data_IF_953159028435
#
_entry.id   IF_953159028435
#
_cell.length_a   1.000
_cell.length_b   1.000
_cell.length_c   1.000
_cell.angle_alpha   90.00
_cell.angle_beta   90.00
_cell.angle_gamma   90.00
#
_symmetry.space_group_name_H-M   'P 1'
#
loop_
_entity.id
_entity.type
_entity.pdbx_description
1 polymer ?
#
# COMPACT_ATOMS: atom_id res chain seq x y z
N UNK A 1 -28.97 -10.95 32.57
CA UNK A 1 -29.38 -9.92 31.81
C UNK A 1 -28.53 -9.02 30.63
N UNK A 2 -29.04 -9.37 29.65
CA UNK A 2 -28.58 -8.82 28.52
C UNK A 2 -28.41 -7.49 28.14
N UNK A 3 -27.22 -6.48 28.38
CA UNK A 3 -27.29 -5.25 27.89
C UNK A 3 -28.19 -5.14 26.71
N UNK A 4 -29.20 -4.35 26.14
CA UNK A 4 -29.54 -4.45 24.50
C UNK A 4 -28.03 -3.84 23.87
N UNK A 5 -27.78 -4.14 23.10
CA UNK A 5 -26.35 -3.85 21.85
C UNK A 5 -27.05 -2.66 21.05
N UNK A 6 -26.89 -1.33 21.42
CA UNK A 6 -26.81 -0.38 20.95
C UNK A 6 -26.43 -0.41 19.94
N UNK A 7 -26.58 -0.35 17.91
CA UNK A 7 -25.96 -0.37 17.22
C UNK A 7 -26.30 1.16 16.55
N UNK A 8 -25.48 1.67 15.31
CA UNK A 8 -25.72 2.47 13.93
C UNK A 8 -26.98 2.70 13.78
N UNK A 9 -27.34 1.43 13.51
CA UNK A 9 -29.12 1.48 12.60
C UNK A 9 -30.17 1.60 13.81
N UNK A 10 -29.81 1.46 15.06
CA UNK A 10 -30.89 1.50 15.91
C UNK A 10 -31.03 3.55 16.85
N UNK A 11 -30.29 4.09 16.12
CA UNK A 11 -30.37 5.88 16.54
C UNK A 11 -30.82 6.17 15.76
N UNK A 12 -31.72 7.35 16.74
CA UNK A 12 -32.87 8.66 15.77
C UNK A 12 -31.61 9.09 14.40
N UNK A 13 -32.92 9.29 13.90
CA UNK A 13 -32.22 10.08 11.99
C UNK A 13 -31.24 11.36 13.10
N UNK A 14 -32.28 11.78 13.61
CA UNK A 14 -31.42 13.59 14.18
C UNK A 14 -29.57 13.30 14.31
N UNK A 15 -29.34 11.93 15.13
CA UNK A 15 -27.86 11.57 15.72
C UNK A 15 -27.21 11.06 14.31
N UNK A 16 -27.87 10.79 13.26
CA UNK A 16 -27.40 10.41 12.41
C UNK A 16 -27.07 11.87 11.23
N UNK A 17 -27.50 12.63 11.47
CA UNK A 17 -27.26 13.84 10.83
C UNK A 17 -26.10 14.57 11.42
N UNK A 18 -26.25 14.59 13.29
CA UNK A 18 -24.86 15.33 13.52
C UNK A 18 -23.69 14.31 13.37
N UNK A 19 -23.64 12.81 13.41
CA UNK A 19 -22.79 12.14 13.09
C UNK A 19 -22.03 12.95 11.93
N UNK A 20 -23.01 12.47 10.91
CA UNK A 20 -22.95 13.28 9.42
C UNK A 20 -22.29 14.61 9.03
N UNK A 21 -22.29 15.86 9.99
CA UNK A 21 -21.84 17.34 10.32
C UNK A 21 -20.22 16.79 10.46
N UNK A 22 -20.22 15.95 11.27
CA UNK A 22 -18.76 16.29 11.31
C UNK A 22 -18.10 14.91 10.56
N UNK A 23 -18.47 14.60 9.37
CA UNK A 23 -17.78 13.33 8.26
C UNK A 23 -17.01 14.44 7.42
N UNK A 24 -15.83 14.24 6.60
CA UNK A 24 -15.83 14.30 5.58
C UNK A 24 -16.46 13.84 4.69
N UNK A 25 -16.67 14.52 2.78
CA UNK A 25 -17.34 14.42 1.92
C UNK A 25 -17.35 12.25 1.31
N UNK A 26 -16.49 12.33 1.34
CA UNK A 26 -15.96 10.43 1.18
C UNK A 26 -16.66 9.66 2.55
N UNK A 27 -16.36 10.46 3.71
CA UNK A 27 -17.00 9.68 4.58
C UNK A 27 -18.72 9.76 4.85
N UNK A 28 -18.83 10.62 4.42
CA UNK A 28 -20.98 10.95 4.36
C UNK A 28 -21.17 9.57 3.19
N UNK A 29 -20.26 9.88 2.25
CA UNK A 29 -20.85 8.89 1.27
C UNK A 29 -20.73 7.08 1.13
N UNK A 30 -19.31 6.62 2.21
CA UNK A 30 -19.12 5.65 2.47
C UNK A 30 -20.30 4.93 3.69
N UNK A 31 -20.66 5.90 4.52
CA UNK A 31 -21.69 5.77 5.32
C UNK A 31 -23.18 5.26 4.74
N UNK A 32 -23.27 6.33 3.39
CA UNK A 32 -24.53 6.01 2.30
C UNK A 32 -24.29 4.77 2.19
N UNK A 33 -23.42 4.17 1.41
CA UNK A 33 -22.84 3.16 0.66
C UNK A 33 -23.23 1.93 1.72
N UNK A 34 -23.07 2.22 2.79
CA UNK A 34 -22.97 0.76 3.66
C UNK A 34 -24.07 -0.35 4.40
N UNK A 35 -25.57 0.84 4.27
CA UNK A 35 -26.67 0.18 4.74
C UNK A 35 -27.50 0.75 3.84
N UNK A 36 -28.63 0.77 3.42
CA UNK A 36 -29.85 1.02 2.37
C UNK A 36 -30.35 1.88 3.57
N UNK A 37 -30.93 2.22 4.70
CA UNK A 37 -31.86 3.26 5.39
C UNK A 37 -30.37 4.01 5.74
N UNK A 38 -29.53 4.02 5.94
CA UNK A 38 -28.56 5.30 5.96
C UNK A 38 -28.54 5.95 4.09
N UNK A 39 -28.63 5.47 3.00
CA UNK A 39 -28.79 5.57 1.89
C UNK A 39 -30.25 6.61 2.14
N UNK A 40 -31.18 6.42 2.64
CA UNK A 40 -32.43 6.89 2.08
C UNK A 40 -32.80 8.08 3.49
N UNK A 41 -31.74 7.86 4.85
CA UNK A 41 -31.58 8.88 5.69
C UNK A 41 -30.56 10.32 5.04
N UNK A 42 -29.69 9.84 4.33
CA UNK A 42 -28.83 10.98 4.66
C UNK A 42 -28.89 11.93 3.27
N UNK A 43 -29.16 12.57 3.04
CA UNK A 43 -29.36 14.16 2.17
C UNK A 43 -28.16 14.47 1.17
N UNK A 44 -27.01 13.77 0.37
CA UNK A 44 -26.17 13.89 0.29
C UNK A 44 -25.57 15.64 -0.39
N UNK A 45 -26.79 15.86 -1.58
CA UNK A 45 -26.89 16.97 -2.28
C UNK A 45 -26.94 18.26 -1.03
N UNK A 46 -27.63 18.47 -0.06
CA UNK A 46 -27.65 18.91 0.97
C UNK A 46 -26.40 19.37 1.89
N UNK A 47 -25.98 17.87 2.18
CA UNK A 47 -24.32 18.05 3.02
C UNK A 47 -23.43 18.34 2.22
N UNK A 48 -23.33 17.98 1.07
CA UNK A 48 -22.07 18.01 0.27
C UNK A 48 -22.14 20.03 -0.84
N UNK A 49 -22.94 20.67 -0.06
CA UNK A 49 -23.49 21.80 -0.76
C UNK A 49 -22.39 23.06 -0.19
N UNK A 50 -21.90 23.20 -1.26
CA UNK A 50 -20.25 24.31 -1.10
C UNK A 50 -19.22 23.70 -0.54
N UNK A 51 -19.02 22.03 -0.33
CA UNK A 51 -17.99 21.39 0.31
C UNK A 51 -17.05 21.96 -0.68
N UNK A 52 -15.71 22.05 -0.41
CA UNK A 52 -14.79 22.09 -1.60
C UNK A 52 -14.32 20.56 -1.67
N UNK A 53 -14.58 19.36 -2.81
CA UNK A 53 -14.06 18.22 -2.65
C UNK A 53 -12.47 18.09 -2.90
N UNK A 54 -11.75 17.64 -1.73
CA UNK A 54 -10.14 18.05 -1.86
C UNK A 54 -10.22 16.32 -2.88
N UNK A 55 -9.05 16.15 -4.07
CA UNK A 55 -8.61 15.52 -4.31
C UNK A 55 -8.22 14.06 -3.89
N UNK A 56 -8.10 13.85 -2.57
CA UNK A 56 -8.45 12.42 -1.86
C UNK A 56 -9.46 11.93 -1.92
N UNK A 57 -10.29 12.87 -1.07
CA UNK A 57 -11.60 12.39 -1.05
C UNK A 57 -12.33 12.08 -2.65
N UNK A 58 -12.20 12.76 -3.85
CA UNK A 58 -12.66 12.69 -5.01
C UNK A 58 -12.41 11.01 -5.24
N UNK A 59 -10.91 10.81 -4.70
CA UNK A 59 -10.16 9.34 -5.33
C UNK A 59 -11.18 8.27 -4.16
N UNK A 60 -11.64 8.62 -2.97
CA UNK A 60 -12.45 7.99 -2.04
C UNK A 60 -13.39 7.48 -2.49
N UNK A 61 -14.39 8.43 -3.07
CA UNK A 61 -15.47 8.47 -3.67
C UNK A 61 -15.76 7.66 -5.28
N UNK A 62 -15.28 8.01 -6.08
CA UNK A 62 -14.68 7.04 -7.53
C UNK A 62 -14.33 5.72 -7.33
N UNK A 63 -13.85 5.47 -6.01
CA UNK A 63 -13.49 4.35 -5.25
C UNK A 63 -14.85 3.45 -5.48
N UNK A 64 -15.53 4.18 -4.17
CA UNK A 64 -16.40 3.78 -4.02
C UNK A 64 -17.44 2.79 -4.56
N UNK A 65 -17.39 4.21 -6.09
CA UNK A 65 -18.81 4.22 -7.25
C UNK A 65 -18.39 2.94 -7.58
N UNK A 66 -17.01 2.43 -8.16
CA UNK A 66 -16.51 1.57 -8.83
C UNK A 66 -16.77 0.22 -8.36
N UNK A 67 -18.43 -0.20 -10.14
CA UNK A 67 -18.92 -1.22 -9.81
C UNK A 67 -18.08 -2.54 -10.12
N UNK A 68 -18.26 -3.81 -9.29
CA UNK A 68 -17.47 -4.80 -8.70
C UNK A 68 -18.37 -5.37 -10.13
N UNK A 69 -18.82 -5.34 -11.09
CA UNK A 69 -19.90 -6.47 -11.65
C UNK A 69 -19.84 -5.71 -13.41
N UNK A 70 -19.50 -6.44 -14.62
CA UNK A 70 -18.44 -7.09 -14.70
C UNK A 70 -17.06 -6.84 -14.19
N UNK A 71 -16.40 -8.13 -13.82
CA UNK A 71 -14.90 -7.44 -13.18
C UNK A 71 -14.16 -6.57 -14.40
N UNK A 72 -13.88 -4.93 -13.74
CA UNK A 72 -13.19 -4.53 -14.29
C UNK A 72 -12.05 -5.13 -15.41
N UNK A 73 -11.88 -5.19 -16.73
CA UNK A 73 -11.23 -5.31 -17.61
C UNK A 73 -9.54 -4.33 -16.84
N UNK A 74 -9.53 -3.38 -16.29
CA UNK A 74 -8.85 -2.45 -16.17
C UNK A 74 -8.79 -2.04 -14.95
N UNK A 75 -7.85 -1.76 -13.64
CA UNK A 75 -7.85 -1.35 -12.03
C UNK A 75 -7.19 0.03 -12.34
N UNK A 76 -7.49 1.07 -11.28
CA UNK A 76 -6.34 2.12 -11.31
C UNK A 76 -5.69 1.72 -10.21
N UNK A 77 -4.45 1.99 -10.19
CA UNK A 77 -3.49 1.76 -8.81
C UNK A 77 -3.79 3.06 -8.30
N UNK A 78 -3.38 2.51 -7.14
CA UNK A 78 -3.65 3.44 -5.26
C UNK A 78 -2.39 3.79 -5.47
N UNK A 79 -1.36 4.07 -5.82
CA UNK A 79 0.09 4.73 -5.45
C UNK A 79 0.38 5.30 -6.68
N UNK A 80 0.77 5.14 -8.15
CA UNK A 80 0.05 6.07 -9.26
C UNK A 80 -1.08 6.92 -9.61
N UNK A 81 -1.66 5.88 -9.49
CA UNK A 81 -3.20 6.99 -9.92
C UNK A 81 -3.72 6.48 -11.43
N UNK A 82 -2.74 5.49 -12.09
CA UNK A 82 -2.99 5.30 -13.72
C UNK A 82 -3.66 4.42 -13.66
N UNK A 83 -4.49 3.80 -14.98
CA UNK A 83 -5.02 2.72 -15.31
C UNK A 83 -4.61 1.83 -15.82
N UNK A 84 -4.61 0.66 -15.57
CA UNK A 84 -3.71 -0.49 -16.29
C UNK A 84 -4.71 -1.94 -16.18
N UNK A 85 -4.50 -2.62 -17.40
CA UNK A 85 -5.04 -4.63 -17.44
C UNK A 85 -4.77 -4.56 -15.84
N UNK A 86 -5.90 -5.99 -15.27
CA UNK A 86 -5.96 -6.60 -14.13
C UNK A 86 -4.40 -7.01 -14.26
N UNK A 87 -3.85 -8.04 -15.66
CA UNK A 87 -3.02 -8.94 -15.02
C UNK A 87 -1.53 -7.92 -14.85
N UNK A 88 -1.42 -6.92 -14.70
CA UNK A 88 -0.74 -5.64 -14.28
C UNK A 88 -0.45 -5.31 -12.63
N UNK A 89 -1.40 -6.01 -12.02
CA UNK A 89 -1.92 -6.11 -10.52
C UNK A 89 -1.63 -7.72 -9.76
N UNK A 90 -0.65 -8.09 -10.80
CA UNK A 90 0.14 -9.47 -9.65
C UNK A 90 1.01 -9.27 -9.72
N UNK A 91 1.85 -9.49 -8.26
CA UNK A 91 3.62 -9.14 -8.46
C UNK A 91 4.40 -10.24 -9.39
N UNK A 92 3.94 -11.39 -9.82
CA UNK A 92 4.91 -11.49 -10.70
C UNK A 92 4.50 -10.90 -12.20
N UNK A 93 3.81 -10.28 -12.40
CA UNK A 93 4.33 -9.15 -13.43
C UNK A 93 5.19 -8.19 -13.30
N UNK A 94 5.53 -8.06 -12.09
CA UNK A 94 6.57 -7.15 -11.83
C UNK A 94 8.21 -7.22 -12.29
N UNK A 95 9.17 -6.26 -12.86
CA UNK A 95 10.19 -6.52 -13.50
C UNK A 95 11.53 -6.50 -12.39
N UNK A 96 10.61 -6.72 -11.01
CA UNK A 96 11.72 -7.25 -10.09
C UNK A 96 11.24 -8.75 -9.14
N UNK A 97 10.40 -9.37 -9.97
CA UNK A 97 10.00 -10.53 -9.52
C UNK A 97 10.87 -11.00 -10.72
N UNK A 98 11.23 -12.45 -10.40
CA UNK A 98 11.87 -13.62 -11.25
C UNK A 98 10.67 -13.85 -12.23
N UNK A 99 10.89 -13.98 -13.22
CA UNK A 99 9.60 -14.77 -13.69
C UNK A 99 9.46 -16.38 -13.79
N UNK A 100 8.86 -16.92 -12.69
CA UNK A 100 8.36 -18.20 -12.65
C UNK A 100 8.70 -19.48 -14.03
N UNK A 101 9.56 -19.63 -14.06
CA UNK A 101 10.15 -20.94 -15.38
C UNK A 101 8.32 -21.52 -15.32
N UNK A 102 7.83 -21.90 -16.40
CA UNK A 102 6.85 -22.07 -16.81
C UNK A 102 6.51 -23.91 -16.61
N UNK A 103 7.59 -24.79 -15.60
CA UNK A 103 7.97 -26.28 -16.14
C UNK A 103 6.89 -27.13 -14.98
N UNK A 104 6.02 -26.39 -14.16
CA UNK A 104 5.06 -27.09 -13.68
C UNK A 104 3.64 -25.83 -13.62
N UNK A 105 2.43 -26.67 -13.85
CA UNK A 105 1.11 -25.61 -14.82
C UNK A 105 0.16 -25.41 -13.32
N UNK A 106 0.08 -23.69 -14.23
CA UNK A 106 -1.30 -23.20 -14.04
C UNK A 106 -1.47 -22.64 -12.55
N UNK A 107 -1.00 -22.07 -11.82
CA UNK A 107 -1.15 -21.19 -10.53
C UNK A 107 0.12 -19.54 -10.69
N UNK A 108 -0.27 -18.47 -11.16
CA UNK A 108 0.77 -17.55 -11.02
C UNK A 108 0.69 -17.25 -9.50
N UNK A 109 1.57 -17.78 -8.72
CA UNK A 109 2.17 -17.32 -7.48
C UNK A 109 2.10 -16.48 -7.67
N UNK A 110 1.93 -15.41 -6.64
CA UNK A 110 2.56 -13.87 -5.89
C UNK A 110 3.49 -13.95 -5.50
N UNK A 111 4.45 -13.64 -5.85
CA UNK A 111 5.98 -13.67 -5.77
C UNK A 111 5.85 -12.70 -4.09
N UNK A 112 5.46 -11.20 -4.44
CA UNK A 112 5.44 -10.33 -3.45
C UNK A 112 3.93 -10.00 -3.32
N UNK A 113 3.92 -9.72 -1.91
CA UNK A 113 2.58 -9.75 -1.42
C UNK A 113 1.89 -8.12 -1.64
N UNK A 114 1.21 -7.64 -2.62
CA UNK A 114 1.04 -6.45 -3.37
C UNK A 114 -0.50 -6.17 -2.43
N UNK A 115 -0.57 -4.68 -1.56
CA UNK A 115 -1.58 -4.22 -1.10
C UNK A 115 -2.91 -4.57 -2.47
N UNK A 116 -4.08 -4.48 -2.17
CA UNK A 116 -5.32 -4.49 -3.41
C UNK A 116 -4.86 -2.95 -4.32
N UNK A 117 -5.03 -3.36 -5.46
CA UNK A 117 -5.11 -2.21 -6.39
C UNK A 117 -3.76 -1.81 -6.66
N UNK A 118 -2.50 -2.39 -6.27
CA UNK A 118 -1.00 -1.79 -6.21
C UNK A 118 -0.42 -2.43 -7.63
N UNK A 119 0.03 -1.65 -8.39
CA UNK A 119 0.66 -2.00 -9.72
C UNK A 119 1.81 -2.76 -9.68
N UNK A 120 2.32 -3.88 -10.58
CA UNK A 120 3.18 -4.21 -10.67
C UNK A 120 4.69 -3.56 -10.69
N UNK A 121 4.64 -2.33 -11.49
CA UNK A 121 5.56 -1.65 -11.67
C UNK A 121 6.41 -0.77 -10.17
N UNK A 122 4.70 -0.52 -9.21
CA UNK A 122 5.56 0.02 -7.97
C UNK A 122 6.26 -1.00 -6.71
N UNK A 123 6.30 -2.23 -7.32
CA UNK A 123 6.49 -2.82 -5.86
C UNK A 123 7.75 -2.33 -5.17
N UNK A 124 8.95 -1.67 -6.28
CA UNK A 124 10.26 -1.19 -5.70
C UNK A 124 9.86 -0.40 -4.67
N UNK A 125 8.67 0.36 -4.63
CA UNK A 125 8.06 1.15 -3.49
C UNK A 125 7.89 0.69 -2.33
N UNK A 126 7.39 -1.08 -2.40
CA UNK A 126 7.04 -1.72 -1.12
C UNK A 126 8.83 -2.46 -0.84
N UNK A 127 10.09 -2.01 -1.00
CA UNK A 127 11.51 -2.26 -0.62
C UNK A 127 12.70 -1.21 -0.78
N UNK A 128 12.88 -1.15 0.07
CA UNK A 128 13.92 -0.19 1.04
C UNK A 128 15.30 -0.36 1.41
N UNK A 129 16.46 -0.02 0.76
CA UNK A 129 17.60 -0.27 1.80
C UNK A 129 17.88 0.36 2.48
N UNK A 130 18.08 -0.32 4.10
CA UNK A 130 18.82 1.02 5.33
C UNK A 130 20.15 0.46 5.59
N UNK A 131 21.08 1.14 5.70
CA UNK A 131 22.76 1.06 5.92
C UNK A 131 22.70 1.43 7.23
N UNK A 132 23.56 -0.19 8.28
CA UNK A 132 23.55 -0.27 9.73
C UNK A 132 25.29 -0.09 10.04
N UNK A 133 25.80 0.17 9.27
CA UNK A 133 27.53 0.40 9.52
C UNK A 133 28.22 -1.14 9.68
N UNK A 134 29.56 -0.82 9.86
CA UNK A 134 30.47 -2.25 10.25
C UNK A 134 29.27 -3.01 11.45
N UNK A 135 29.64 -4.22 11.39
CA UNK A 135 29.44 -5.53 12.21
C UNK A 135 27.79 -5.25 12.24
N UNK A 136 26.91 -4.19 11.53
CA UNK A 136 25.55 -4.32 11.48
C UNK A 136 24.80 -5.68 11.08
N UNK A 137 23.39 -5.94 10.59
CA UNK A 137 22.68 -6.74 9.88
C UNK A 137 22.67 -6.95 8.73
N UNK A 138 22.89 -7.67 8.20
CA UNK A 138 23.64 -7.71 6.46
C UNK A 138 22.38 -9.00 6.08
N UNK A 139 21.06 -8.91 5.69
CA UNK A 139 19.67 -9.51 5.36
C UNK A 139 18.83 -8.47 5.04
N UNK A 140 17.55 -9.38 4.59
CA UNK A 140 16.11 -9.12 3.95
C UNK A 140 15.66 -9.43 4.92
N UNK A 141 14.47 -8.51 5.42
CA UNK A 141 13.44 -8.30 6.40
C UNK A 141 12.40 -8.05 5.85
N UNK A 142 10.93 -9.03 6.14
CA UNK A 142 9.67 -8.61 5.34
C UNK A 142 9.11 -8.39 7.08
N UNK A 143 8.54 -6.53 7.16
CA UNK A 143 7.62 -6.18 8.13
C UNK A 143 6.38 -5.72 7.75
N UNK A 144 5.07 -5.72 8.31
CA UNK A 144 4.18 -4.59 8.01
C UNK A 144 4.12 -3.25 8.66
N UNK A 145 3.77 -2.34 7.67
CA UNK A 145 3.52 -1.15 7.72
C UNK A 145 2.47 -0.35 7.83
N UNK A 146 2.38 0.52 7.85
CA UNK A 146 1.27 1.25 7.63
C UNK A 146 1.54 2.48 6.28
N UNK A 147 0.79 2.62 5.45
CA UNK A 147 1.30 3.38 4.06
C UNK A 147 0.18 4.28 4.05
N UNK A 148 0.50 5.72 4.10
CA UNK A 148 -0.65 6.69 3.34
C UNK A 148 -1.23 6.22 2.18
N UNK A 149 -2.70 6.27 1.69
CA UNK A 149 -3.32 6.12 0.84
C UNK A 149 -3.04 6.71 -0.64
N UNK A 150 -2.51 8.19 0.04
CA UNK A 150 -2.46 9.40 -0.53
C UNK A 150 -1.12 9.60 -1.68
N UNK A 151 -0.11 9.50 -0.55
CA UNK A 151 1.08 10.41 -1.02
C UNK A 151 1.64 8.64 -1.14
N UNK A 152 1.37 7.60 -0.80
CA UNK A 152 2.39 6.06 -0.40
C UNK A 152 3.79 6.29 0.37
N UNK A 153 3.13 7.18 1.41
CA UNK A 153 4.96 7.48 2.25
C UNK A 153 4.56 6.29 3.06
N UNK A 154 5.23 5.14 3.89
CA UNK A 154 5.43 4.17 4.20
C UNK A 154 6.04 4.66 5.82
N UNK A 155 5.20 4.51 7.26
CA UNK A 155 5.31 4.81 8.16
C UNK A 155 7.31 4.07 8.73
N UNK A 156 7.74 4.71 9.11
CA UNK A 156 9.11 4.89 9.52
C UNK A 156 10.35 4.69 8.63
N UNK A 157 9.65 4.87 7.06
CA UNK A 157 10.59 5.33 5.92
C UNK A 157 10.66 6.84 5.78
N UNK A 158 9.42 7.52 5.91
CA UNK A 158 9.68 9.00 6.25
C UNK A 158 8.26 9.20 6.65
N UNK A 159 7.78 10.56 6.24
CA UNK A 159 7.22 11.51 7.43
C UNK A 159 5.73 11.54 6.07
N UNK A 160 4.78 11.54 6.70
CA UNK A 160 3.60 11.60 5.45
C UNK A 160 3.36 12.75 6.16
N UNK A 161 3.47 14.09 4.73
CA UNK A 161 3.15 15.48 5.19
C UNK A 161 1.77 15.83 4.52
N UNK A 162 1.07 14.77 4.02
CA UNK A 162 -0.17 15.48 3.37
C UNK A 162 -1.13 15.91 4.97
N UNK A 163 -2.08 16.75 4.17
CA UNK A 163 -2.80 17.75 4.96
C UNK A 163 -4.25 17.55 4.73
N UNK A 164 -4.55 16.12 4.80
CA UNK A 164 -5.95 15.59 4.39
C UNK A 164 -6.42 14.83 5.71
N UNK A 165 -7.36 15.20 5.87
CA UNK A 165 -8.32 14.57 7.04
C UNK A 165 -8.77 13.43 6.62
N UNK A 166 -9.00 13.02 5.11
CA UNK A 166 -9.17 11.83 4.49
C UNK A 166 -8.38 10.78 4.39
N UNK A 167 -7.07 10.69 4.48
CA UNK A 167 -6.22 10.29 4.40
C UNK A 167 -6.00 8.77 5.09
N UNK A 168 -6.93 7.74 4.26
CA UNK A 168 -6.65 6.67 5.14
C UNK A 168 -5.65 5.94 4.70
N UNK A 169 -4.96 5.22 5.68
CA UNK A 169 -3.75 4.33 5.99
C UNK A 169 -4.21 3.06 5.89
N UNK A 170 -3.30 2.34 5.27
CA UNK A 170 -3.24 0.79 4.84
C UNK A 170 -2.11 0.15 5.06
N UNK A 171 -2.05 -1.33 5.92
CA UNK A 171 -1.08 -1.85 5.73
C UNK A 171 -0.56 -3.01 4.97
N UNK A 172 0.36 -2.55 5.17
CA UNK A 172 1.56 -3.16 3.64
C UNK A 172 2.30 -3.87 4.09
N UNK A 173 2.23 -5.16 3.38
CA UNK A 173 3.69 -5.86 3.87
C UNK A 173 5.22 -5.25 2.91
N UNK A 174 5.97 -4.69 3.43
CA UNK A 174 7.45 -4.31 3.08
C UNK A 174 8.56 -5.08 3.53
N UNK A 175 9.30 -4.50 2.38
CA UNK A 175 10.90 -5.63 2.26
C UNK A 175 12.11 -4.69 2.54
N UNK A 176 12.47 -4.68 3.90
CA UNK A 176 13.72 -4.18 4.62
C UNK A 176 15.14 -5.06 3.56
N UNK A 177 16.46 -4.00 3.18
CA UNK A 177 17.61 -4.61 2.70
C UNK A 177 18.20 -3.85 3.90
N UNK A 178 19.01 -4.83 5.08
CA UNK A 178 19.74 -4.02 5.54
C UNK A 178 21.21 -4.41 5.59
N UNK A 179 21.88 -3.54 4.96
CA UNK A 179 23.12 -3.48 4.69
C UNK A 179 24.60 -3.08 5.41
N UNK A 180 25.29 -3.93 6.10
CA UNK A 180 26.68 -3.77 6.86
C UNK A 180 27.24 -3.43 6.00
N UNK A 181 27.77 -3.32 4.87
CA UNK A 181 29.30 -2.96 4.01
C UNK A 181 28.89 -2.09 3.19
N UNK A 182 29.93 -1.60 2.22
CA UNK A 182 29.24 -0.42 1.19
C UNK A 182 29.36 -0.94 0.08
N UNK A 183 29.30 -2.12 0.03
CA UNK A 183 29.18 -2.77 -1.63
C UNK A 183 27.70 -2.82 -1.74
N UNK A 184 26.46 -2.10 -2.51
CA UNK A 184 25.46 -1.89 -2.62
C UNK A 184 25.10 -2.82 -4.09
N UNK A 185 24.47 -3.91 -3.75
CA UNK A 185 24.41 -4.33 -5.30
C UNK A 185 23.08 -3.53 -6.41
N UNK A 186 23.15 -3.51 -7.09
CA UNK A 186 22.55 -2.41 -7.84
C UNK A 186 20.82 -2.91 -8.47
N UNK A 187 20.53 -4.02 -8.24
CA UNK A 187 19.23 -5.08 -9.06
C UNK A 187 19.22 -6.03 -7.81
N UNK A 188 18.04 -6.60 -7.72
CA UNK A 188 17.54 -6.99 -6.88
C UNK A 188 16.14 -8.08 -7.38
N UNK A 189 16.08 -9.26 -7.46
CA UNK A 189 15.11 -9.88 -7.95
C UNK A 189 14.17 -10.74 -7.03
N UNK A 190 12.85 -10.75 -6.36
CA UNK A 190 12.31 -11.78 -5.68
C UNK A 190 12.03 -12.58 -6.27
N UNK A 191 12.22 -13.88 -5.71
CA UNK A 191 11.31 -15.18 -6.26
C UNK A 191 10.84 -15.95 -4.89
N UNK A 192 10.18 -17.11 -5.61
CA UNK A 192 9.71 -18.21 -4.59
C UNK A 192 10.20 -19.77 -5.05
N UNK A 193 10.89 -20.10 -3.53
CA UNK A 193 11.34 -21.82 -3.74
C UNK A 193 10.20 -22.29 -3.06
N UNK A 194 9.59 -23.06 -3.95
CA UNK A 194 8.97 -24.76 -3.20
C UNK A 194 9.98 -25.55 -2.30
N UNK A 195 10.02 -25.31 -1.33
CA UNK A 195 10.97 -26.07 -0.63
C UNK A 195 10.15 -27.42 -0.47
N UNK A 196 11.25 -28.63 -0.86
CA UNK A 196 11.11 -29.92 -1.38
C UNK A 196 10.54 -30.66 -0.54
N UNK A 197 9.69 -31.18 -0.76
CA UNK A 197 8.76 -32.36 0.20
C UNK A 197 9.56 -33.27 1.03
N UNK A 198 10.49 -32.28 2.63
CA UNK A 198 11.64 -33.59 3.01
C UNK A 198 11.67 -32.83 4.03
N UNK A 199 10.99 -33.18 5.00
CA UNK A 199 11.01 -33.66 6.69
C UNK A 199 11.16 -32.41 7.04
N UNK A 200 9.58 -32.42 7.82
CA UNK A 200 9.32 -31.84 9.30
C UNK A 200 8.90 -30.48 9.62
N UNK A 201 8.14 -29.42 8.92
CA UNK A 201 8.28 -28.27 9.62
C UNK A 201 6.44 -28.28 8.85
N UNK A 202 5.55 -27.79 10.54
CA UNK A 202 4.28 -27.61 10.24
C UNK A 202 3.54 -26.50 9.51
N UNK A 203 2.66 -27.06 8.63
CA UNK A 203 0.87 -26.46 8.58
C UNK A 203 0.80 -25.00 8.24
N UNK A 204 1.88 -24.21 7.59
CA UNK A 204 1.55 -22.98 7.37
C UNK A 204 1.33 -23.35 5.51
N UNK A 205 0.40 -23.84 5.02
CA UNK A 205 0.20 -24.71 3.77
C UNK A 205 0.39 -23.74 2.69
N UNK A 206 1.82 -24.15 2.10
CA UNK A 206 2.06 -24.32 0.27
C UNK A 206 2.54 -22.55 -0.13
N UNK A 207 3.04 -21.71 0.42
CA UNK A 207 3.78 -20.05 -0.10
C UNK A 207 5.12 -20.31 -0.98
N UNK A 208 5.82 -21.57 0.03
CA UNK A 208 6.88 -21.53 -0.23
C UNK A 208 8.07 -20.48 0.41
N UNK A 209 9.37 -20.45 0.50
CA UNK A 209 10.54 -19.19 0.63
C UNK A 209 10.51 -18.50 0.25
N UNK A 210 10.30 -17.17 0.33
CA UNK A 210 10.54 -16.32 -0.31
C UNK A 210 11.69 -15.39 -0.26
N UNK A 211 12.77 -15.48 -1.53
CA UNK A 211 14.16 -15.08 -1.77
C UNK A 211 13.94 -14.45 -2.34
N UNK A 212 15.11 -13.39 -2.34
CA UNK A 212 16.11 -12.24 -2.84
C UNK A 212 17.38 -12.93 -3.75
N UNK A 213 17.39 -12.61 -5.14
CA UNK A 213 18.56 -12.21 -5.81
C UNK A 213 19.14 -11.20 -6.04
N UNK A 214 20.28 -11.16 -5.75
CA UNK A 214 21.08 -9.38 -5.26
C UNK A 214 21.83 -9.91 -6.57
N UNK A 215 22.22 -8.86 -7.88
CA UNK A 215 23.31 -8.49 -8.49
C UNK A 215 23.90 -7.75 -8.24
N UNK A 216 25.10 -7.89 -8.20
CA UNK A 216 26.13 -7.07 -7.39
C UNK A 216 27.74 -6.88 -8.88
N UNK A 217 27.96 -5.97 -8.72
CA UNK A 217 29.00 -5.58 -9.99
C UNK A 217 29.99 -5.35 -9.28
N UNK A 218 31.19 -5.96 -9.52
CA UNK A 218 32.45 -5.73 -9.31
C UNK A 218 32.92 -4.45 -10.18
N UNK A 219 33.56 -3.85 -9.01
CA UNK A 219 34.10 -2.37 -9.97
C UNK A 219 35.41 -2.54 -10.43
N UNK A 220 35.96 -3.55 -9.83
CA UNK A 220 37.11 -4.14 -10.74
C UNK A 220 37.56 -5.04 -11.96
N UNK A 221 36.96 -5.69 -12.02
CA UNK A 221 36.95 -6.62 -12.93
C UNK A 221 35.35 -6.99 -13.60
N UNK A 222 34.30 -6.05 -13.83
CA UNK A 222 33.76 -5.82 -14.64
C UNK A 222 32.46 -7.38 -14.14
N UNK A 223 33.02 -8.22 -13.15
CA UNK A 223 32.27 -9.40 -13.05
C UNK A 223 30.96 -9.12 -12.14
N UNK A 224 30.32 -10.04 -12.77
CA UNK A 224 28.76 -9.66 -12.06
C UNK A 224 28.61 -11.17 -11.12
N UNK A 225 28.82 -10.88 -9.33
CA UNK A 225 28.40 -11.51 -8.65
C UNK A 225 26.67 -12.06 -8.41
N UNK A 226 25.97 -12.59 -7.97
CA UNK A 226 25.15 -13.03 -7.47
C UNK A 226 24.67 -13.42 -6.21
N UNK A 227 24.11 -12.71 -5.61
CA UNK A 227 23.84 -13.30 -3.75
C UNK A 227 22.87 -13.51 -3.78
N UNK A 228 21.89 -15.03 -3.12
CA UNK A 228 21.12 -14.88 -2.68
C UNK A 228 20.58 -15.11 -1.06
N UNK A 229 19.21 -14.44 -0.53
CA UNK A 229 19.19 -14.45 0.69
C UNK A 229 17.99 -14.54 1.00
N UNK A 230 17.02 -15.59 1.99
CA UNK A 230 15.73 -15.53 2.01
C UNK A 230 15.53 -14.26 2.86
N UNK A 231 14.17 -13.93 2.98
CA UNK A 231 13.63 -13.43 3.50
C UNK A 231 12.90 -13.53 4.77
N UNK A 232 13.61 -12.92 6.14
CA UNK A 232 13.62 -13.16 7.71
C UNK A 232 11.86 -12.53 7.68
N UNK A 233 10.74 -12.84 8.13
CA UNK A 233 9.77 -12.28 8.42
C UNK A 233 9.84 -11.86 10.05
N UNK A 234 9.56 -10.99 10.40
CA UNK A 234 9.97 -10.05 11.70
C UNK A 234 8.38 -10.19 12.28
N UNK A 235 7.70 -10.85 13.00
CA UNK A 235 6.37 -11.06 13.80
C UNK A 235 5.62 -10.08 14.18
N UNK A 236 4.52 -10.38 13.64
CA UNK A 236 3.20 -8.89 14.03
C UNK A 236 2.83 -9.29 15.45
N UNK A 237 3.13 -9.96 15.87
CA UNK A 237 2.62 -9.90 17.46
C UNK A 237 2.71 -7.80 18.17
N UNK A 238 4.22 -7.38 17.44
CA UNK A 238 4.16 -5.96 17.76
C UNK A 238 3.48 -5.42 16.92
N UNK A 239 2.47 -5.40 16.08
CA UNK A 239 1.50 -4.50 15.50
C UNK A 239 0.68 -4.68 16.05
N UNK A 240 -0.63 -6.06 17.05
CA UNK A 240 -1.10 -5.76 17.86
C UNK A 240 -1.62 -5.34 18.35
N UNK A 241 -0.84 -4.07 19.42
CA UNK A 241 -0.92 -3.61 20.20
C UNK A 241 -1.39 -2.27 19.14
N UNK A 242 -2.99 -1.71 18.88
CA UNK A 242 -3.27 -0.25 18.71
C UNK A 242 -2.57 0.59 19.46
N UNK A 243 -1.15 1.23 18.42
CA UNK A 243 -0.96 2.61 19.38
C UNK A 243 -2.17 3.06 19.20
N UNK A 244 -2.86 3.63 19.94
CA UNK A 244 -3.25 5.05 20.04
C UNK A 244 -2.85 6.04 20.10
N UNK A 245 -1.80 5.86 18.93
CA UNK A 245 -1.28 6.98 17.92
C UNK A 245 -2.69 7.73 17.80
N UNK A 246 -3.10 8.64 19.30
CA UNK A 246 -3.47 10.10 19.26
C UNK A 246 -3.07 11.15 17.84
N UNK A 247 -3.29 10.66 16.56
CA UNK A 247 -2.80 11.70 15.90
C UNK A 247 -3.01 12.88 16.08
N UNK A 248 -1.67 13.40 16.52
CA UNK A 248 -2.09 15.22 16.77
C UNK A 248 -2.86 15.41 15.54
N UNK A 249 -4.71 15.79 16.04
CA UNK A 249 -5.15 16.49 15.00
C UNK A 249 -4.51 17.69 14.89
N UNK A 250 -3.54 18.46 14.04
CA UNK A 250 -3.15 19.68 14.04
C UNK A 250 -4.30 20.51 13.81
N UNK A 251 -5.52 21.13 14.56
CA UNK A 251 -6.38 21.35 14.64
C UNK A 251 -5.94 22.97 14.45
N UNK A 252 -6.33 23.57 13.33
CA UNK A 252 -5.94 25.11 13.09
C UNK A 252 -4.93 25.50 13.68
N UNK A 253 -3.83 25.43 12.06
CA UNK A 253 -3.12 26.97 11.70
C UNK A 253 -4.43 28.22 11.79
N UNK A 254 -3.75 29.44 12.43
CA UNK A 254 -4.43 30.23 12.43
C UNK A 254 -4.20 30.63 10.90
N UNK A 255 -5.05 31.09 10.37
CA UNK A 255 -5.03 32.08 8.63
C UNK A 255 -4.31 33.07 9.26
N UNK A 256 -2.83 32.58 8.96
CA UNK A 256 -2.08 34.45 9.08
C UNK A 256 -1.70 34.85 7.41
N UNK A 257 -2.44 35.87 6.85
CA UNK A 257 -2.43 36.03 5.55
C UNK A 257 -0.90 36.95 5.93
N UNK A 258 -0.19 36.05 4.93
CA UNK A 258 1.03 37.03 4.98
C UNK A 258 1.92 35.81 4.27
N UNK A 259 2.34 36.28 2.70
CA UNK A 259 2.61 35.31 1.87
C UNK A 259 4.04 35.06 1.79
N UNK A 260 4.73 33.82 1.63
CA UNK A 260 6.28 34.02 0.41
C UNK A 260 5.63 32.61 0.06
N UNK A 261 5.84 32.22 -1.37
CA UNK A 261 5.67 31.23 -1.99
C UNK A 261 7.26 30.09 -1.66
N UNK A 262 6.88 28.81 -0.94
CA UNK A 262 7.88 28.46 -1.26
C UNK A 262 7.07 27.28 -2.21
N UNK A 263 8.48 27.10 -3.74
CA UNK A 263 7.72 26.29 -4.97
C UNK A 263 8.58 25.23 -4.55
N UNK A 264 7.81 24.10 -3.93
CA UNK A 264 7.79 22.76 -4.16
C UNK A 264 7.95 22.09 -4.50
N UNK A 265 9.19 21.56 -5.71
CA UNK A 265 8.92 20.70 -7.03
C UNK A 265 8.49 19.34 -6.20
N UNK A 266 7.31 19.28 -6.44
CA UNK A 266 6.97 17.30 -6.61
C UNK A 266 7.55 17.05 -7.74
N UNK A 267 8.66 15.92 -7.84
CA UNK A 267 8.86 15.42 -8.65
C UNK A 267 7.80 13.92 -9.26
N UNK A 268 6.61 14.84 -10.19
CA UNK A 268 6.03 13.57 -10.82
C UNK A 268 6.98 12.36 -11.52
N UNK A 269 7.57 11.20 -11.37
CA UNK A 269 7.93 10.43 -12.32
C UNK A 269 7.06 9.96 -13.28
N UNK A 270 6.74 10.76 -14.14
CA UNK A 270 5.99 9.75 -15.35
C UNK A 270 5.86 7.99 -15.24
N UNK A 271 5.27 7.59 -15.59
CA UNK A 271 5.64 6.02 -16.41
C UNK A 271 5.33 6.04 -17.41
N UNK A 272 6.26 5.34 -17.86
CA UNK A 272 6.25 5.10 -19.27
C UNK A 272 5.14 4.41 -20.20
N UNK A 273 4.94 5.10 -21.76
CA UNK A 273 3.54 4.86 -21.98
C UNK A 273 3.37 2.96 -22.29
N UNK A 274 2.28 2.76 -22.39
CA UNK A 274 2.26 1.38 -22.78
C UNK A 274 2.70 1.12 -24.00
N UNK A 275 2.61 1.75 -25.01
CA UNK A 275 3.48 1.35 -26.43
C UNK A 275 4.40 0.61 -26.47
N UNK A 276 4.91 -0.19 -25.88
CA UNK A 276 6.12 -0.74 -26.12
C UNK A 276 6.15 -2.57 -25.36
N UNK A 277 5.26 -3.18 -25.37
CA UNK A 277 5.34 -4.52 -24.74
C UNK A 277 4.76 -5.56 -25.87
N UNK A 278 4.44 -5.46 -27.11
CA UNK A 278 4.68 -6.42 -27.76
C UNK A 278 5.52 -6.05 -29.29
N UNK A 279 7.10 -6.45 -28.49
CA UNK A 279 7.58 -6.14 -29.83
C UNK A 279 9.19 -7.62 -29.48
#
# INVERSE_FOLDING_TARGET
MTSPTINLLCLPPELIYEIADYLAPDGILALKLTHPFFDATLPLEQLMKGIEVSTCTRHAIRTYLTCPVPPPTHLRCIFCKSTYPVALFSSSSSPLCMPMSTINDNIPREVVELPNRFCAWHVGRLAKVIRTGAGGRNEWVSTLKEMCMHCGEISGWGTCTCSCDSCGVRTVRTYARYLNNDRECRRFLFYRTLEREGEGAADTKGEGVLSVRETCRDHDNNQQTFLEFPVHYEDEDSFLQPTLFERPCSHAKPVSVGGMHATVTQRHRTCPPIEKLNS
#
